data_IF_506399168323
#
_entry.id   IF_506399168323
#
_cell.length_a   1.000
_cell.length_b   1.000
_cell.length_c   1.000
_cell.angle_alpha   90.00
_cell.angle_beta   90.00
_cell.angle_gamma   90.00
#
_symmetry.space_group_name_H-M   'P 1'
#
loop_
_entity.id
_entity.type
_entity.pdbx_description
1 polymer ?
#
# COMPACT_ATOMS: atom_id res chain seq x y z
N UNK A 1 -4.30 15.98 -5.29
CA UNK A 1 -3.49 15.76 -6.12
C UNK A 1 -2.50 14.89 -5.91
N UNK A 2 -1.07 15.92 -4.83
CA UNK A 2 -0.13 15.10 -4.70
C UNK A 2 -0.23 13.60 -3.79
N UNK A 3 -1.22 13.51 -3.07
CA UNK A 3 -1.82 12.49 -1.99
C UNK A 3 -1.72 11.29 -2.38
N UNK A 4 -2.39 11.59 -3.86
CA UNK A 4 -3.38 9.97 -4.68
C UNK A 4 -2.39 9.64 -5.30
N UNK A 5 -1.11 10.58 -5.43
CA UNK A 5 -0.28 10.27 -6.38
C UNK A 5 0.70 9.41 -5.32
N UNK A 6 1.23 10.22 -4.37
CA UNK A 6 1.88 9.45 -3.69
C UNK A 6 1.27 7.75 -3.25
N UNK A 7 0.03 7.27 -2.66
CA UNK A 7 -0.54 6.19 -2.50
C UNK A 7 -0.15 5.44 -3.67
N UNK A 8 -1.06 5.96 -4.86
CA UNK A 8 -0.74 5.28 -6.29
C UNK A 8 1.06 4.56 -6.49
N UNK A 9 1.90 5.30 -6.25
CA UNK A 9 3.39 5.30 -6.24
C UNK A 9 3.49 4.15 -4.97
N UNK A 10 3.13 3.91 -4.05
CA UNK A 10 2.75 2.98 -2.51
C UNK A 10 2.58 1.87 -3.27
N UNK A 11 1.30 1.83 -3.67
CA UNK A 11 0.98 0.11 -4.52
C UNK A 11 1.52 0.22 -5.65
N UNK A 12 1.92 0.97 -6.34
CA UNK A 12 2.84 0.14 -8.15
C UNK A 12 3.74 -0.59 -7.23
N UNK A 13 4.43 0.37 -6.23
CA UNK A 13 5.83 -0.06 -5.60
C UNK A 13 5.73 -1.62 -5.40
N UNK A 14 4.69 -1.84 -4.27
CA UNK A 14 4.48 -2.85 -3.42
C UNK A 14 3.95 -3.69 -4.84
N UNK A 15 3.09 -3.94 -5.55
CA UNK A 15 2.90 -4.78 -6.45
C UNK A 15 3.89 -4.97 -7.65
N UNK A 16 4.51 -4.42 -8.00
CA UNK A 16 5.83 -4.56 -8.66
C UNK A 16 6.56 -6.09 -7.85
N UNK A 17 6.79 -5.48 -6.66
CA UNK A 17 7.26 -6.44 -5.73
C UNK A 17 6.54 -7.86 -5.54
N UNK A 18 5.61 -7.69 -5.01
CA UNK A 18 4.51 -8.83 -4.85
C UNK A 18 4.10 -9.61 -5.99
N UNK A 19 4.57 -9.11 -7.02
CA UNK A 19 3.87 -9.89 -7.87
C UNK A 19 4.47 -11.23 -8.32
N UNK A 20 5.80 -10.82 -8.76
CA UNK A 20 6.95 -11.57 -9.28
C UNK A 20 7.33 -12.54 -7.66
N UNK A 21 6.98 -12.39 -6.93
CA UNK A 21 7.60 -12.86 -5.59
C UNK A 21 5.99 -13.82 -4.94
N UNK A 22 5.36 -13.64 -5.38
CA UNK A 22 4.31 -14.65 -6.07
C UNK A 22 4.35 -15.77 -6.54
N UNK A 23 4.64 -15.38 -8.11
CA UNK A 23 5.55 -16.19 -9.09
C UNK A 23 6.35 -17.12 -9.20
N UNK A 24 7.46 -16.45 -8.48
CA UNK A 24 8.70 -17.12 -8.53
C UNK A 24 9.61 -16.63 -6.80
N UNK A 25 8.89 -17.66 -5.73
CA UNK A 25 9.40 -16.96 -4.77
C UNK A 25 11.39 -17.77 -4.79
N UNK A 26 12.27 -16.37 -4.11
CA UNK A 26 13.32 -16.42 -3.95
C UNK A 26 14.03 -15.81 -3.03
N UNK A 27 15.14 -16.03 -2.19
CA UNK A 27 15.31 -15.28 -0.99
C UNK A 27 15.51 -13.58 -1.11
N UNK A 28 15.69 -13.73 -1.80
CA UNK A 28 15.64 -11.54 -2.31
C UNK A 28 14.33 -10.90 -2.76
N UNK A 29 13.83 -11.83 -3.33
CA UNK A 29 12.14 -11.18 -3.73
C UNK A 29 11.81 -11.45 -2.42
N UNK A 30 11.82 -12.37 -1.44
CA UNK A 30 10.70 -12.52 0.01
C UNK A 30 11.91 -11.28 0.75
N UNK A 31 12.95 -10.54 1.05
CA UNK A 31 13.33 -9.83 1.48
C UNK A 31 12.98 -8.50 0.88
N UNK A 32 12.80 -7.96 -0.49
CA UNK A 32 11.87 -7.00 -1.25
C UNK A 32 10.47 -7.16 -0.45
N UNK A 33 9.97 -8.46 -0.48
CA UNK A 33 8.38 -8.22 -0.37
C UNK A 33 7.97 -7.87 1.18
N UNK A 34 9.00 -8.40 2.12
CA UNK A 34 8.95 -7.98 3.92
C UNK A 34 9.18 -6.84 3.78
N UNK A 35 10.10 -6.46 3.54
CA UNK A 35 10.88 -5.22 3.95
C UNK A 35 10.81 -3.93 3.23
N UNK A 36 10.10 -3.84 1.81
CA UNK A 36 9.68 -2.77 1.20
C UNK A 36 7.92 -3.27 0.53
N UNK A 37 7.81 -4.08 -0.08
CA UNK A 37 6.36 -4.31 -0.61
C UNK A 37 5.23 -3.90 0.37
N UNK A 38 5.33 -4.73 1.61
CA UNK A 38 4.42 -5.00 2.73
C UNK A 38 4.20 -3.78 3.32
N UNK A 39 5.75 -3.12 3.35
CA UNK A 39 5.41 -1.42 4.04
C UNK A 39 5.13 -0.82 3.67
N UNK A 40 4.99 -0.86 1.85
CA UNK A 40 4.53 0.46 1.08
C UNK A 40 2.50 0.05 1.06
N UNK A 41 2.16 -1.22 0.41
CA UNK A 41 0.97 -1.31 0.71
C UNK A 41 0.55 -1.22 1.79
N UNK A 42 1.12 -1.62 3.01
CA UNK A 42 0.37 -1.16 4.81
C UNK A 42 0.44 0.40 5.19
N UNK A 43 1.04 1.33 4.67
CA UNK A 43 1.33 2.58 4.83
C UNK A 43 -0.27 3.37 3.46
N UNK A 44 -0.08 2.77 2.42
CA UNK A 44 -0.76 3.21 1.23
C UNK A 44 -1.97 2.59 1.76
N UNK A 45 -2.84 1.22 2.51
CA UNK A 45 -4.12 0.88 3.39
C UNK A 45 -4.41 1.91 3.89
N UNK A 46 -3.34 2.09 5.45
CA UNK A 46 -3.61 3.05 6.15
C UNK A 46 -4.74 3.92 5.67
N UNK A 47 -3.48 4.61 4.94
CA UNK A 47 -3.81 6.49 4.13
C UNK A 47 -5.18 6.52 3.70
N UNK A 48 -5.42 5.19 3.21
CA UNK A 48 -6.69 5.56 2.56
C UNK A 48 -8.15 5.07 3.26
N UNK A 49 -7.88 4.48 4.48
CA UNK A 49 -8.50 3.63 5.77
C UNK A 49 -8.87 5.02 6.64
N UNK A 50 -7.78 5.71 7.32
CA UNK A 50 -7.55 7.27 7.53
C UNK A 50 -8.51 7.95 6.80
N UNK A 51 -8.37 8.17 5.76
CA UNK A 51 -9.13 9.25 4.54
C UNK A 51 -11.07 8.67 4.58
N UNK A 52 -11.06 7.89 4.64
CA UNK A 52 -12.37 7.38 4.19
C UNK A 52 -13.33 7.25 6.47
N UNK A 53 -12.64 6.96 7.19
CA UNK A 53 -12.62 7.37 8.78
C UNK A 53 -13.06 9.13 8.65
N UNK A 54 -11.75 9.30 8.33
CA UNK A 54 -12.62 11.18 8.57
C UNK A 54 -13.89 11.81 7.28
N UNK A 55 -13.75 11.22 6.19
CA UNK A 55 -14.89 11.44 5.88
C UNK A 55 -16.10 11.18 6.29
N UNK A 56 -16.31 9.42 6.83
CA UNK A 56 -17.19 9.38 6.92
C UNK A 56 -17.62 10.08 8.50
N UNK A 57 -16.77 10.53 9.28
CA UNK A 57 -16.74 11.36 10.64
C UNK A 57 -17.36 12.99 10.42
N UNK A 58 -16.74 13.17 9.26
CA UNK A 58 -17.24 14.41 8.13
C UNK A 58 -18.60 14.81 8.32
N UNK A 59 -19.35 13.76 7.77
CA UNK A 59 -20.24 13.57 7.16
C UNK A 59 -21.45 12.67 8.71
N UNK A 60 -21.29 12.83 9.65
CA UNK A 60 -22.02 12.29 10.86
C UNK A 60 -22.78 10.92 10.29
N UNK A 61 -22.00 9.78 9.63
CA UNK A 61 -22.55 8.87 9.45
C UNK A 61 -21.92 7.56 9.84
N UNK A 62 -21.18 7.86 11.27
CA UNK A 62 -20.07 6.91 11.77
C UNK A 62 -20.36 6.97 13.68
#
# INVERSE_FOLDING_TARGET
MRKVFIESMLVIVGLAISIPYIIFPNPYLMFLFVFVAQPCIGVAVALVLWEVYKDLTSKDIL
#
